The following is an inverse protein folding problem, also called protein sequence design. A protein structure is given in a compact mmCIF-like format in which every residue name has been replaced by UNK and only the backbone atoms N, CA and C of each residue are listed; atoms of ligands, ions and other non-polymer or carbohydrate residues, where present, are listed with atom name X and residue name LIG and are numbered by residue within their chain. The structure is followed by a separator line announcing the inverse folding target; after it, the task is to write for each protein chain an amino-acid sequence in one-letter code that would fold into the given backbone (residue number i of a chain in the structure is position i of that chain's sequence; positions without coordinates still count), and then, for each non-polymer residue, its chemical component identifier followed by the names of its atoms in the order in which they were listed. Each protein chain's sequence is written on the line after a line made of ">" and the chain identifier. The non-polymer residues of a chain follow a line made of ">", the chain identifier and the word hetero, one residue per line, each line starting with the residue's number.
data_IF_531024541381
#
_entry.id   IF_531024541381
#
_cell.length_a   1.000
_cell.length_b   1.000
_cell.length_c   1.000
_cell.angle_alpha   90.00
_cell.angle_beta   90.00
_cell.angle_gamma   90.00
#
_symmetry.space_group_name_H-M   'P 1'
#
loop_
_entity.id
_entity.type
_entity.pdbx_description
1 polymer ?
#
# COMPACT_ATOMS: atom_id res chain seq x y z
N UNK A 1 -15.06 14.42 -72.76
CA UNK A 1 -13.74 14.28 -73.34
C UNK A 1 -13.35 14.12 -71.94
N UNK A 2 -12.08 14.02 -71.71
CA UNK A 2 -10.96 13.78 -70.40
C UNK A 2 -10.75 14.90 -69.78
N UNK A 3 -10.18 15.01 -68.25
CA UNK A 3 -9.03 15.23 -67.64
C UNK A 3 -9.10 14.84 -66.34
N UNK A 4 -8.10 14.25 -65.72
CA UNK A 4 -7.94 13.91 -64.46
C UNK A 4 -7.38 14.67 -63.80
N UNK A 5 -7.03 15.59 -62.41
CA UNK A 5 -6.38 16.26 -61.44
C UNK A 5 -6.10 15.22 -60.71
N UNK A 6 -4.83 15.00 -59.74
CA UNK A 6 -4.35 14.29 -59.07
C UNK A 6 -3.88 15.23 -58.18
N UNK A 7 -3.75 14.70 -56.64
CA UNK A 7 -3.20 15.73 -55.54
C UNK A 7 -3.76 16.25 -54.86
N UNK A 8 -4.05 16.59 -53.51
CA UNK A 8 -2.96 16.44 -52.74
C UNK A 8 -3.86 16.29 -50.49
N UNK A 9 -3.14 16.32 -49.98
CA UNK A 9 -3.04 16.12 -48.41
C UNK A 9 -4.44 16.93 -47.44
N UNK A 10 -4.66 15.41 -47.14
CA UNK A 10 -5.30 15.77 -45.50
C UNK A 10 -4.77 15.63 -44.52
N UNK A 11 -4.95 16.55 -44.01
CA UNK A 11 -3.50 17.01 -42.76
C UNK A 11 -3.73 15.83 -41.67
N UNK A 12 -2.64 16.13 -40.81
CA UNK A 12 -2.27 14.85 -39.99
C UNK A 12 -3.74 15.35 -38.52
N UNK A 13 -4.18 14.74 -37.85
CA UNK A 13 -4.55 14.44 -36.48
C UNK A 13 -3.86 14.03 -35.47
N UNK A 14 -3.18 14.70 -34.85
CA UNK A 14 -3.13 14.88 -33.78
C UNK A 14 -4.25 14.01 -32.11
N UNK A 15 -3.41 12.47 -31.88
CA UNK A 15 -4.15 12.27 -30.77
C UNK A 15 -3.55 11.24 -29.82
N UNK A 16 -3.17 12.06 -28.59
CA UNK A 16 -2.70 10.71 -27.73
C UNK A 16 -1.50 10.71 -27.79
N UNK A 17 -0.68 11.27 -26.56
CA UNK A 17 -0.02 10.48 -25.54
C UNK A 17 -0.74 9.26 -25.14
N UNK A 18 -0.78 8.38 -25.52
CA UNK A 18 -1.26 7.32 -24.58
C UNK A 18 -0.68 6.74 -23.30
N UNK A 19 -0.83 6.94 -22.72
CA UNK A 19 -0.44 7.17 -21.15
C UNK A 19 0.26 5.77 -20.45
N UNK A 20 1.41 6.30 -20.11
CA UNK A 20 2.23 5.01 -19.89
C UNK A 20 1.54 4.80 -18.38
N UNK A 21 0.48 3.60 -18.89
CA UNK A 21 0.17 3.05 -17.68
C UNK A 21 1.55 2.23 -17.17
N UNK A 22 2.00 2.66 -15.88
CA UNK A 22 3.33 1.62 -15.60
C UNK A 22 1.96 0.11 -15.37
N UNK A 23 3.14 -0.75 -15.92
CA UNK A 23 1.75 -2.35 -16.16
C UNK A 23 1.69 -2.63 -14.48
N UNK A 24 0.85 -2.73 -14.16
CA UNK A 24 0.60 -3.24 -13.00
C UNK A 24 1.90 -4.06 -12.67
N UNK A 25 2.45 -3.54 -11.70
CA UNK A 25 3.27 -3.90 -11.06
C UNK A 25 2.90 -5.55 -10.24
N UNK A 26 3.58 -6.54 -10.94
CA UNK A 26 3.15 -7.98 -10.63
C UNK A 26 2.83 -7.74 -8.94
N UNK A 27 1.69 -8.50 -9.17
CA UNK A 27 1.16 -9.30 -7.77
C UNK A 27 2.15 -9.74 -6.90
N UNK A 28 2.77 -8.78 -6.05
CA UNK A 28 3.68 -9.41 -5.12
C UNK A 28 3.24 -10.20 -4.26
N UNK A 29 3.85 -11.66 -4.24
CA UNK A 29 3.66 -12.54 -3.12
C UNK A 29 4.71 -11.77 -2.13
N UNK A 30 3.69 -12.30 -0.73
CA UNK A 30 4.91 -11.89 0.31
C UNK A 30 6.37 -12.55 0.09
N UNK A 31 6.91 -13.06 -0.61
CA UNK A 31 8.37 -13.72 -1.30
C UNK A 31 9.18 -12.34 -1.00
N UNK A 32 8.49 -11.09 -1.84
CA UNK A 32 9.62 -10.59 -2.12
C UNK A 32 9.92 -9.36 -0.91
N UNK A 33 9.27 -9.88 -0.31
CA UNK A 33 9.17 -8.68 1.49
C UNK A 33 9.71 -9.57 2.42
N UNK A 34 11.13 -8.51 3.99
CA UNK A 34 11.34 -9.59 4.62
C UNK A 34 10.56 -9.45 5.71
N UNK A 35 10.26 -10.51 5.34
CA UNK A 35 8.98 -11.10 6.78
C UNK A 35 9.55 -11.36 8.08
N UNK A 36 10.73 -11.48 8.04
CA UNK A 36 11.57 -11.56 9.00
C UNK A 36 11.52 -10.71 10.34
N UNK A 37 11.49 -9.18 9.77
CA UNK A 37 11.53 -7.71 10.26
C UNK A 37 10.71 -6.99 9.78
N UNK A 38 9.23 -7.05 10.47
CA UNK A 38 8.55 -5.80 10.94
C UNK A 38 9.08 -4.79 10.98
N UNK A 39 8.12 -3.66 9.83
CA UNK A 39 8.08 -2.44 10.65
C UNK A 39 6.93 -1.94 11.04
N UNK A 40 7.22 -0.48 11.84
CA UNK A 40 5.47 0.17 12.33
C UNK A 40 6.12 1.14 11.92
N UNK A 41 5.27 2.14 11.07
CA UNK A 41 4.95 3.17 10.48
C UNK A 41 3.42 3.80 11.08
N UNK A 42 3.29 5.13 11.27
CA UNK A 42 2.15 5.67 11.90
C UNK A 42 2.34 7.22 11.03
N UNK A 43 1.59 7.66 10.70
CA UNK A 43 1.35 9.53 9.89
C UNK A 43 -0.19 9.53 9.68
N UNK A 44 -0.07 10.60 8.53
CA UNK A 44 -1.27 11.02 7.79
C UNK A 44 -0.81 10.47 6.59
N UNK A 45 -2.28 9.57 5.93
CA UNK A 45 -2.75 9.76 4.06
C UNK A 45 -2.60 11.17 3.63
N UNK A 46 -1.49 10.86 3.23
CA UNK A 46 -1.85 12.51 2.33
C UNK A 46 -2.31 12.04 0.61
N UNK A 47 -2.00 10.96 0.11
CA UNK A 47 -2.71 9.97 -0.62
C UNK A 47 -3.18 9.18 -1.05
N UNK A 48 -4.52 8.79 -1.37
CA UNK A 48 -5.08 6.99 -1.56
C UNK A 48 -5.38 6.74 -2.75
N UNK A 49 -5.19 5.38 -3.31
CA UNK A 49 -5.59 4.63 -4.57
C UNK A 49 -6.75 3.66 -4.27
N UNK A 50 -7.99 3.95 -4.06
CA UNK A 50 -8.86 2.60 -3.80
C UNK A 50 -9.36 2.05 -4.89
N UNK A 51 -8.72 1.59 -5.21
CA UNK A 51 -8.74 0.85 -7.06
C UNK A 51 -8.45 -0.79 -7.13
N UNK A 52 -9.22 -1.39 -7.92
CA UNK A 52 -8.30 -2.81 -7.83
C UNK A 52 -6.99 -2.66 -8.34
N UNK A 53 -6.13 -3.69 -8.22
CA UNK A 53 -6.22 -4.70 -7.15
C UNK A 53 -6.06 -4.24 -5.95
N UNK A 54 -5.19 -3.64 -5.71
CA UNK A 54 -4.74 -3.06 -4.32
C UNK A 54 -5.16 -1.59 -4.17
N UNK A 55 -5.69 -1.47 -2.52
CA UNK A 55 -5.91 -0.17 -2.58
C UNK A 55 -4.25 0.03 -1.78
N UNK A 56 -4.21 1.38 -2.01
CA UNK A 56 -2.87 1.85 -2.17
C UNK A 56 -2.89 3.06 -0.98
N UNK A 57 -1.86 3.37 -0.23
CA UNK A 57 -1.67 4.60 0.41
C UNK A 57 -0.68 5.54 0.58
N UNK A 58 -0.13 6.50 0.10
CA UNK A 58 0.99 7.22 0.39
C UNK A 58 0.74 7.66 1.55
N UNK A 59 1.38 7.85 2.93
CA UNK A 59 1.80 8.06 3.81
C UNK A 59 2.50 8.31 4.29
N UNK A 60 2.47 10.05 4.79
CA UNK A 60 3.43 11.52 5.68
C UNK A 60 3.71 10.58 6.76
N UNK A 61 4.85 10.18 7.13
CA UNK A 61 5.75 9.57 8.53
C UNK A 61 5.15 11.18 9.61
N UNK A 62 4.72 10.59 10.56
CA UNK A 62 4.91 11.43 11.61
C UNK A 62 6.19 11.43 12.48
N UNK A 63 6.56 12.52 12.93
CA UNK A 63 8.03 12.84 13.27
C UNK A 63 7.72 13.74 14.76
N UNK A 64 8.73 13.00 15.72
CA UNK A 64 9.94 12.50 15.02
C UNK A 64 9.44 10.64 15.34
N UNK A 65 9.83 9.69 14.26
CA UNK A 65 9.70 8.27 14.79
C UNK A 65 9.76 7.97 15.77
N UNK A 66 8.30 7.22 16.35
CA UNK A 66 8.20 6.39 17.72
C UNK A 66 7.51 4.89 17.33
N UNK A 67 8.24 4.14 18.32
CA UNK A 67 7.84 2.82 18.44
C UNK A 67 7.13 2.77 19.56
N UNK A 68 5.29 2.50 19.63
CA UNK A 68 4.63 3.03 20.92
C UNK A 68 4.87 1.50 21.80
N UNK A 69 5.29 2.28 23.49
CA UNK A 69 6.25 0.89 23.93
C UNK A 69 4.56 -0.20 24.15
N UNK A 70 3.35 0.49 23.67
CA UNK A 70 2.27 -0.87 23.99
C UNK A 70 1.74 -1.74 23.02
N UNK A 71 2.71 -1.03 21.57
CA UNK A 71 2.60 -1.78 20.14
C UNK A 71 2.49 -3.33 20.51
N UNK A 72 3.39 -4.25 21.27
CA UNK A 72 3.29 -5.58 21.55
C UNK A 72 2.08 -6.08 22.25
N UNK A 73 1.38 -5.37 23.19
CA UNK A 73 0.10 -5.79 23.47
C UNK A 73 -1.15 -5.55 23.01
N UNK A 74 -0.96 -4.89 21.69
CA UNK A 74 -2.35 -4.12 21.19
C UNK A 74 -3.44 -5.28 20.68
N UNK A 75 -4.34 -5.35 20.85
CA UNK A 75 -5.46 -6.65 20.10
C UNK A 75 -5.28 -6.61 18.69
N UNK A 76 -5.24 -7.89 18.25
CA UNK A 76 -4.83 -8.30 16.63
C UNK A 76 -6.12 -9.16 16.58
N UNK A 77 -7.07 -9.05 15.17
CA UNK A 77 -7.93 -10.01 15.08
C UNK A 77 -7.69 -11.27 14.50
N UNK A 78 -8.08 -12.16 14.57
CA UNK A 78 -8.27 -13.85 14.24
C UNK A 78 -8.60 -13.60 12.96
N UNK A 79 -6.91 -14.14 11.95
CA UNK A 79 -7.29 -14.83 10.68
C UNK A 79 -7.46 -15.64 10.15
N UNK A 80 -7.81 -16.13 9.22
CA UNK A 80 -7.53 -17.33 8.46
C UNK A 80 -6.16 -18.35 7.98
N UNK A 81 -5.27 -16.94 7.74
CA UNK A 81 -4.20 -17.75 7.96
C UNK A 81 -3.54 -17.62 9.86
N UNK A 82 -2.43 -18.78 9.74
CA UNK A 82 -2.10 -18.36 11.35
C UNK A 82 -0.92 -17.97 11.96
N UNK A 83 -1.54 -16.32 11.90
CA UNK A 83 -0.54 -15.39 11.89
C UNK A 83 -0.27 -15.28 13.31
N UNK A 84 0.88 -15.27 14.09
CA UNK A 84 1.23 -15.23 15.15
C UNK A 84 1.44 -13.60 15.18
N UNK A 85 0.50 -13.00 16.16
CA UNK A 85 0.04 -11.19 15.89
C UNK A 85 0.89 -10.91 16.97
N UNK A 86 0.47 -10.99 18.68
CA UNK A 86 1.32 -10.98 19.55
C UNK A 86 2.94 -10.95 19.20
N UNK A 87 3.79 -11.86 19.07
CA UNK A 87 4.97 -12.03 18.85
C UNK A 87 5.59 -11.27 17.34
N UNK A 88 4.51 -10.90 16.04
CA UNK A 88 4.64 -10.34 15.21
C UNK A 88 5.09 -8.68 15.40
N UNK A 89 4.26 -7.92 16.30
CA UNK A 89 4.09 -6.84 17.15
C UNK A 89 4.95 -6.60 17.77
N UNK A 90 5.14 -7.86 18.80
CA UNK A 90 6.55 -7.45 19.26
C UNK A 90 7.64 -7.19 18.84
N UNK A 91 8.17 -7.59 17.76
CA UNK A 91 9.40 -7.75 16.62
C UNK A 91 8.78 -6.65 15.93
N UNK A 92 8.39 -5.82 15.84
CA UNK A 92 7.92 -4.73 15.34
C UNK A 92 9.49 -3.65 15.39
N UNK A 93 9.70 -3.11 14.58
CA UNK A 93 10.91 -1.45 14.48
C UNK A 93 10.35 -0.48 13.77
N UNK A 94 11.29 0.56 14.05
CA UNK A 94 11.01 2.01 12.82
C UNK A 94 12.20 1.36 12.02
N UNK A 95 11.46 2.22 10.73
CA UNK A 95 12.49 2.20 9.97
C UNK A 95 13.45 2.71 10.11
N UNK A 96 15.25 2.16 9.34
CA UNK A 96 16.13 3.14 9.42
C UNK A 96 16.40 3.82 8.36
N UNK A 97 15.96 4.03 7.28
CA UNK A 97 15.41 5.24 6.41
C UNK A 97 14.98 6.21 6.84
N UNK A 98 14.80 7.45 6.53
CA UNK A 98 14.43 8.58 6.08
C UNK A 98 13.69 9.46 5.58
N UNK A 99 13.13 8.63 4.34
CA UNK A 99 11.98 8.99 4.28
C UNK A 99 10.90 9.83 4.44
N UNK A 100 10.31 10.25 4.54
CA UNK A 100 9.03 11.01 4.83
C UNK A 100 8.16 10.22 4.55
N UNK A 101 7.77 9.98 3.11
CA UNK A 101 6.49 9.75 2.55
C UNK A 101 6.99 7.92 2.50
N UNK A 102 5.94 7.44 2.76
CA UNK A 102 5.57 5.73 2.54
C UNK A 102 4.43 5.32 1.41
N UNK A 103 4.74 4.71 0.54
CA UNK A 103 3.56 4.16 0.10
C UNK A 103 3.04 2.50 0.51
N UNK A 104 2.18 2.51 1.08
CA UNK A 104 1.72 1.68 1.83
C UNK A 104 0.38 0.88 0.74
N UNK A 105 0.66 -0.66 0.73
CA UNK A 105 0.02 -1.50 0.11
C UNK A 105 -0.92 -2.32 0.71
N UNK A 106 -1.75 -1.72 0.95
CA UNK A 106 -3.59 -2.73 1.96
C UNK A 106 -3.62 -4.30 0.82
N UNK A 107 -4.57 -4.80 1.79
CA UNK A 107 -5.07 -5.82 1.16
C UNK A 107 -5.43 -5.62 -0.53
N UNK A 108 -5.89 -6.48 -1.20
CA UNK A 108 -6.69 -6.41 -2.47
C UNK A 108 -8.06 -6.26 -1.93
N UNK A 109 -8.78 -4.97 -2.74
CA UNK A 109 -10.08 -4.49 -2.58
C UNK A 109 -11.33 -5.64 -1.93
N UNK A 110 -11.20 -7.01 -2.51
CA UNK A 110 -12.29 -8.02 -1.97
C UNK A 110 -11.67 -8.09 0.01
N UNK A 111 -10.67 -8.26 -0.10
CA UNK A 111 -9.89 -8.60 1.31
C UNK A 111 -10.73 -7.48 2.23
N UNK A 112 -10.42 -6.20 1.84
CA UNK A 112 -11.27 -5.42 2.63
C UNK A 112 -12.42 -4.85 3.15
N UNK A 113 -13.06 -5.44 1.68
CA UNK A 113 -14.27 -5.31 1.93
C UNK A 113 -14.87 -6.73 3.08
N UNK A 114 -14.43 -7.79 2.66
CA UNK A 114 -14.86 -8.75 4.37
C UNK A 114 -14.66 -8.54 5.53
N UNK A 115 -13.10 -7.64 5.28
CA UNK A 115 -12.70 -6.81 6.73
C UNK A 115 -13.23 -5.98 7.11
N UNK A 116 -14.17 -5.11 6.50
CA UNK A 116 -15.25 -4.28 6.76
C UNK A 116 -14.05 -2.99 6.76
N UNK A 117 -13.00 -2.88 6.40
CA UNK A 117 -12.35 -1.52 6.68
C UNK A 117 -12.74 -0.41 5.64
N UNK A 118 -13.57 0.76 6.48
CA UNK A 118 -13.42 1.93 5.80
C UNK A 118 -12.32 2.23 4.55
N UNK A 119 -13.07 2.75 3.61
CA UNK A 119 -11.91 3.48 2.68
C UNK A 119 -11.68 4.79 3.24
N UNK A 120 -10.17 4.92 3.30
CA UNK A 120 -9.50 5.38 3.57
C UNK A 120 -9.36 7.03 3.01
N UNK A 121 -9.49 8.01 3.53
CA UNK A 121 -9.55 9.68 2.90
C UNK A 121 -8.24 10.08 3.25
N UNK A 122 -7.63 11.45 1.60
CA UNK A 122 -6.50 11.97 2.66
C UNK A 122 -6.94 12.91 3.83
N UNK A 123 -6.07 12.83 4.50
CA UNK A 123 -5.84 13.28 6.09
C UNK A 123 -6.08 12.76 7.36
N UNK A 124 -6.58 11.18 6.80
CA UNK A 124 -6.63 10.53 7.84
C UNK A 124 -5.42 9.70 8.37
N UNK A 125 -5.44 9.78 9.82
CA UNK A 125 -4.38 9.39 10.87
C UNK A 125 -4.56 7.70 10.70
N UNK A 126 -3.30 7.46 10.19
CA UNK A 126 -3.60 5.58 10.67
C UNK A 126 -1.90 5.27 10.91
N UNK A 127 -1.88 3.67 11.40
CA UNK A 127 -0.83 3.18 11.70
C UNK A 127 -0.55 2.00 11.15
N UNK A 128 0.37 1.53 10.83
CA UNK A 128 0.42 -0.07 10.27
C UNK A 128 1.63 -0.84 10.62
N UNK A 129 1.68 -1.76 10.87
CA UNK A 129 2.73 -3.19 11.04
C UNK A 129 2.69 -3.42 9.45
N UNK A 130 3.95 -3.90 8.75
CA UNK A 130 3.97 -4.71 7.87
C UNK A 130 5.56 -4.85 7.57
N UNK A 131 5.87 -4.89 5.84
CA UNK A 131 7.12 -5.47 5.73
C UNK A 131 7.58 -4.70 4.44
N UNK A 132 8.90 -4.63 4.39
CA UNK A 132 9.20 -3.76 3.19
C UNK A 132 10.66 -4.56 3.10
N UNK A 133 11.21 -4.42 1.81
CA UNK A 133 12.24 -5.36 0.77
C UNK A 133 13.69 -5.27 1.53
N UNK A 134 14.03 -6.29 1.99
CA UNK A 134 15.30 -6.52 2.78
C UNK A 134 16.41 -5.76 2.59
N UNK A 135 16.81 -5.44 3.60
CA UNK A 135 17.53 -4.13 4.18
C UNK A 135 16.78 -2.65 4.14
N UNK A 136 15.25 -2.63 3.36
CA UNK A 136 14.77 -1.64 3.53
C UNK A 136 15.35 -1.13 1.40
N UNK A 137 15.81 -2.00 1.29
CA UNK A 137 16.46 -1.37 -0.12
C UNK A 137 15.29 -0.92 -1.37
N UNK A 138 15.68 -0.19 -1.84
CA UNK A 138 14.67 0.27 -3.30
C UNK A 138 13.51 1.42 -2.81
N UNK A 139 12.17 0.87 -3.32
CA UNK A 139 11.22 2.48 -3.04
C UNK A 139 11.05 1.99 -1.33
N UNK A 140 10.24 3.23 -0.63
CA UNK A 140 9.48 3.19 0.41
C UNK A 140 8.50 2.38 0.19
N UNK A 141 8.07 1.28 0.44
CA UNK A 141 6.88 0.38 0.15
C UNK A 141 7.26 -0.40 1.35
N UNK A 142 5.94 -0.07 1.73
CA UNK A 142 5.22 -1.45 2.72
C UNK A 142 4.38 -1.94 2.92
N UNK A 143 4.28 -3.14 2.42
CA UNK A 143 3.09 -4.50 2.53
C UNK A 143 2.47 -4.69 4.14
N UNK A 144 1.09 -3.91 3.79
CA UNK A 144 1.03 -3.95 5.26
C UNK A 144 0.41 -5.35 6.41
N UNK A 145 0.74 -5.69 7.19
CA UNK A 145 0.25 -7.09 7.67
C UNK A 145 -0.96 -6.67 8.64
N UNK A 146 -0.90 -5.44 9.37
CA UNK A 146 -2.42 -5.16 10.47
C UNK A 146 -2.03 -3.61 9.94
N UNK A 147 -3.54 -2.85 9.98
CA UNK A 147 -3.97 -1.62 10.04
C UNK A 147 -4.51 -1.67 11.08
N UNK A 148 -3.88 -0.11 11.85
CA UNK A 148 -4.28 0.65 12.52
C UNK A 148 -5.31 1.90 12.72
N UNK A 149 -6.81 1.62 13.08
CA UNK A 149 -7.26 2.95 11.92
C UNK A 149 -8.55 3.52 13.22
N UNK A 150 -7.98 4.36 13.36
CA UNK A 150 -8.69 4.80 15.14
C UNK A 150 -8.69 3.78 16.01
N UNK A 151 -9.38 3.12 16.86
CA UNK A 151 -9.71 2.42 17.62
C UNK A 151 -9.86 0.59 17.55
N UNK A 152 -9.95 0.69 15.74
CA UNK A 152 -9.62 -0.88 14.87
C UNK A 152 -8.52 -1.12 14.59
N UNK A 153 -8.31 -2.46 15.03
CA UNK A 153 -6.91 -3.16 13.96
C UNK A 153 -7.85 -4.08 12.95
N UNK A 154 -7.12 -3.97 11.90
CA UNK A 154 -7.44 -5.12 10.62
C UNK A 154 -6.56 -5.88 10.34
N UNK A 155 -6.42 -7.23 10.15
CA UNK A 155 -5.38 -7.99 9.63
C UNK A 155 -5.50 -8.27 7.96
N UNK A 156 -4.46 -8.02 7.70
CA UNK A 156 -4.50 -7.68 6.12
C UNK A 156 -4.10 -8.96 5.62
N UNK A 157 -3.68 -10.49 5.90
CA UNK A 157 -2.90 -11.22 5.52
C UNK A 157 -3.99 -12.29 4.98
N UNK A 158 -4.91 -11.70 5.19
CA UNK A 158 -5.88 -13.48 5.08
C UNK A 158 -6.99 -12.81 5.71
N UNK A 159 -8.45 -13.55 5.09
CA UNK A 159 -10.06 -13.13 5.86
C UNK A 159 -9.91 -13.17 6.87
N UNK A 160 -10.69 -12.59 7.49
CA UNK A 160 -11.44 -13.02 8.88
C UNK A 160 -11.67 -14.70 9.11
N UNK A 161 -11.20 -14.68 10.67
CA UNK A 161 -11.23 -16.30 10.57
C UNK A 161 -12.82 -16.87 11.36
#
# INVERSE_FOLDING_TARGET
>A
MQRRDLMRSGAALGLGLGGWYPAALAHHGWSSFDQTRPLYLEGRAVAVRWRNPHAEVTLELAQPLRLPADLAQRPVPAQMAPVDGPALLARAVLPTRRDAHWQIELAPLGRMALWQVPQIQPGTALAVVGFTFSEEKGDALLRAEYLFLGDKTYGLRSSPA
#
